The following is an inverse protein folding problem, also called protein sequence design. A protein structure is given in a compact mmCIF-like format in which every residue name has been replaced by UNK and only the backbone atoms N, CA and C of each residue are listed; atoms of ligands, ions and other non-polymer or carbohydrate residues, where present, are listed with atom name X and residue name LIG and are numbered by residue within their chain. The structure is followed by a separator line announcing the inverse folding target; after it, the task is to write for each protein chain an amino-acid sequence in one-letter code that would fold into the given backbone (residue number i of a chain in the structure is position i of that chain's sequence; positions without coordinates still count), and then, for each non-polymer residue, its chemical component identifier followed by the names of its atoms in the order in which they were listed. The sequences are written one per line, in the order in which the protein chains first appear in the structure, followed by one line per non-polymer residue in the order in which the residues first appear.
data_IF_550159639849
#
_entry.id   IF_550159639849
#
_cell.length_a   1.000
_cell.length_b   1.000
_cell.length_c   1.000
_cell.angle_alpha   90.00
_cell.angle_beta   90.00
_cell.angle_gamma   90.00
#
_symmetry.space_group_name_H-M   'P 1'
#
loop_
_entity.id
_entity.type
_entity.pdbx_description
1 polymer ?
#
# COMPACT_ATOMS: atom_id res chain seq x y z
N UNK A 1 42.00 33.17 -18.56
CA UNK A 1 42.26 31.66 -18.54
C UNK A 1 42.23 31.56 -16.39
N UNK A 2 41.49 32.38 -15.67
CA UNK A 2 41.43 32.27 -14.66
C UNK A 2 40.05 31.44 -13.88
N UNK A 3 39.14 31.58 -14.65
CA UNK A 3 37.62 31.34 -14.83
C UNK A 3 37.42 29.72 -14.02
N UNK A 4 38.24 29.32 -15.24
CA UNK A 4 38.01 27.68 -15.32
C UNK A 4 38.52 27.13 -14.26
N UNK A 5 40.09 27.57 -13.87
CA UNK A 5 40.68 26.65 -13.00
C UNK A 5 39.91 26.88 -11.18
N UNK A 6 39.37 28.39 -10.75
CA UNK A 6 38.85 28.44 -9.80
C UNK A 6 37.76 27.14 -9.79
N UNK A 7 36.89 27.39 -10.92
CA UNK A 7 35.33 26.72 -10.91
C UNK A 7 36.04 25.11 -10.35
N UNK A 8 36.89 24.64 -11.40
CA UNK A 8 37.58 22.94 -10.99
C UNK A 8 37.96 22.84 -9.53
N UNK A 9 38.79 24.17 -9.05
CA UNK A 9 39.60 24.08 -7.52
C UNK A 9 38.45 23.83 -6.69
N UNK A 10 37.04 24.18 -7.07
CA UNK A 10 35.52 24.60 -5.94
C UNK A 10 35.33 23.04 -6.04
N UNK A 11 34.87 22.77 -7.49
CA UNK A 11 34.09 21.14 -7.90
C UNK A 11 34.95 20.05 -7.01
N UNK A 12 36.59 20.37 -7.15
CA UNK A 12 37.14 19.28 -6.39
C UNK A 12 37.10 19.37 -4.91
N UNK A 13 37.15 21.08 -4.29
CA UNK A 13 37.05 20.83 -2.90
C UNK A 13 35.73 20.27 -2.41
N UNK A 14 34.82 20.33 -3.41
CA UNK A 14 32.85 20.07 -2.56
C UNK A 14 33.58 18.76 -2.90
N UNK A 15 33.96 17.78 -3.75
CA UNK A 15 33.51 16.61 -3.93
C UNK A 15 34.96 15.49 -3.20
N UNK A 16 35.69 16.62 -2.72
CA UNK A 16 36.55 15.50 -1.73
C UNK A 16 35.61 15.76 0.08
N UNK A 17 35.11 17.34 0.00
CA UNK A 17 34.12 17.19 1.26
C UNK A 17 33.12 16.20 1.22
N UNK A 18 32.33 15.85 0.40
CA UNK A 18 31.09 14.98 -0.14
C UNK A 18 32.19 13.55 0.20
N UNK A 19 32.81 13.22 0.14
CA UNK A 19 33.75 11.78 -0.11
C UNK A 19 34.01 11.87 1.34
N UNK A 20 34.47 12.86 2.54
CA UNK A 20 35.26 12.92 3.84
C UNK A 20 33.94 12.90 5.01
N UNK A 21 32.50 13.64 3.93
CA UNK A 21 30.87 13.61 4.78
C UNK A 21 30.40 12.15 4.79
N UNK A 22 30.63 11.47 3.67
CA UNK A 22 30.53 10.08 3.13
C UNK A 22 31.28 8.66 4.04
N UNK A 23 32.14 8.83 3.69
CA UNK A 23 33.49 8.31 4.61
C UNK A 23 33.75 8.26 6.30
N UNK A 24 32.73 8.88 7.01
CA UNK A 24 33.18 9.61 8.36
C UNK A 24 32.09 8.22 8.42
N UNK A 25 32.63 7.02 9.01
CA UNK A 25 31.61 6.42 9.96
C UNK A 25 30.59 6.84 10.46
N UNK A 26 29.52 6.45 9.86
CA UNK A 26 28.16 6.65 10.41
C UNK A 26 28.13 6.02 11.76
N UNK A 27 28.39 7.33 13.16
CA UNK A 27 28.25 6.22 14.06
C UNK A 27 26.03 5.99 14.21
N UNK A 28 26.53 4.99 13.69
CA UNK A 28 25.21 3.75 13.52
C UNK A 28 25.49 3.32 15.22
N UNK A 29 24.56 4.06 16.05
CA UNK A 29 24.98 3.57 17.46
C UNK A 29 24.75 1.93 17.22
N UNK A 30 25.45 1.35 18.25
CA UNK A 30 24.81 0.07 18.41
C UNK A 30 24.88 -0.54 19.50
N UNK A 31 23.52 -1.03 19.98
CA UNK A 31 22.84 -1.21 21.14
C UNK A 31 21.44 -1.27 20.94
N UNK A 32 21.17 -1.42 22.66
CA UNK A 32 19.17 -1.45 22.58
C UNK A 32 18.63 -0.08 22.54
N UNK A 33 19.46 0.90 21.95
CA UNK A 33 18.37 2.28 21.46
C UNK A 33 18.36 1.85 19.76
N UNK A 34 18.74 1.45 19.17
CA UNK A 34 18.66 0.96 17.64
C UNK A 34 17.21 0.36 17.46
N UNK A 35 16.40 1.33 16.80
CA UNK A 35 15.09 1.60 16.54
C UNK A 35 14.31 2.55 17.50
N UNK A 36 14.88 3.21 18.56
CA UNK A 36 14.20 4.20 19.50
C UNK A 36 15.02 5.70 19.03
N UNK A 37 15.99 5.74 18.49
CA UNK A 37 16.73 6.56 17.89
C UNK A 37 16.00 7.53 16.63
N UNK A 38 14.81 6.93 16.01
CA UNK A 38 14.17 7.32 14.57
C UNK A 38 12.84 6.84 14.92
N UNK A 39 12.45 8.22 15.27
CA UNK A 39 11.03 8.29 15.56
C UNK A 39 10.34 8.43 14.34
N UNK A 40 10.62 8.97 13.50
CA UNK A 40 10.17 8.98 12.13
C UNK A 40 10.02 7.31 11.50
N UNK A 41 11.09 6.48 11.28
CA UNK A 41 11.08 5.33 10.61
C UNK A 41 10.08 4.56 11.00
N UNK A 42 9.26 4.54 13.02
CA UNK A 42 8.53 3.71 13.25
C UNK A 42 7.32 4.18 12.85
N UNK A 43 6.79 5.91 12.85
CA UNK A 43 5.79 6.11 12.04
C UNK A 43 5.44 5.84 10.50
N UNK A 44 6.47 5.22 10.21
CA UNK A 44 6.42 4.81 8.15
C UNK A 44 5.91 3.68 8.59
N UNK A 45 6.47 2.66 9.20
CA UNK A 45 5.87 1.49 9.45
C UNK A 45 5.00 1.51 10.28
N UNK A 46 4.27 2.14 11.15
CA UNK A 46 2.88 2.15 11.47
C UNK A 46 1.67 2.43 10.56
N UNK A 47 2.03 3.48 9.66
CA UNK A 47 1.67 4.00 8.72
C UNK A 47 1.12 3.04 7.75
N UNK A 48 2.16 2.50 7.04
CA UNK A 48 2.24 1.33 5.95
C UNK A 48 1.89 0.45 6.71
N UNK A 49 1.56 -0.30 7.58
CA UNK A 49 0.73 -1.16 8.44
C UNK A 49 -0.60 -1.13 8.22
N UNK A 50 -0.94 0.09 8.44
CA UNK A 50 -2.58 0.24 8.55
C UNK A 50 -3.10 0.43 6.87
N UNK A 51 -2.15 1.36 5.98
CA UNK A 51 -2.68 0.93 4.65
C UNK A 51 -3.04 -0.48 4.03
N UNK A 52 -1.45 -1.43 4.43
CA UNK A 52 -2.22 -2.86 4.12
C UNK A 52 -3.33 -3.45 4.69
N UNK A 53 -3.37 -3.47 6.09
CA UNK A 53 -4.45 -3.44 6.56
C UNK A 53 -5.97 -3.12 6.05
N UNK A 54 -5.98 -2.01 5.99
CA UNK A 54 -7.49 -1.25 5.27
C UNK A 54 -7.65 -1.59 3.72
N UNK A 55 -6.09 -1.75 2.43
CA UNK A 55 -6.22 -2.65 1.80
C UNK A 55 -6.97 -4.32 1.97
N UNK A 56 -6.71 -4.70 2.77
CA UNK A 56 -7.01 -5.95 3.20
C UNK A 56 -8.13 -5.96 3.42
N UNK A 57 -8.78 -5.09 4.63
CA UNK A 57 -10.13 -4.72 5.22
C UNK A 57 -11.18 -4.84 3.95
N UNK A 58 -11.03 -3.82 2.66
CA UNK A 58 -11.32 -3.07 1.58
C UNK A 58 -11.50 -4.63 0.82
N UNK A 59 -10.71 -5.20 0.59
CA UNK A 59 -10.59 -6.16 -0.66
C UNK A 59 -11.53 -7.61 0.55
N UNK A 60 -11.49 -7.85 1.73
CA UNK A 60 -12.43 -8.76 2.06
C UNK A 60 -13.37 -8.06 2.22
N UNK A 61 -13.92 -6.93 2.78
CA UNK A 61 -15.40 -6.25 2.59
C UNK A 61 -16.19 -6.22 1.29
N UNK A 62 -15.38 -6.09 0.08
CA UNK A 62 -15.55 -6.21 -1.23
C UNK A 62 -16.08 -7.93 -1.85
N UNK A 63 -15.24 -8.74 -1.23
CA UNK A 63 -15.12 -10.05 -1.47
C UNK A 63 -16.70 -10.56 -1.20
N UNK A 64 -17.15 -10.65 0.27
CA UNK A 64 -17.83 -10.97 0.40
C UNK A 64 -19.07 -10.81 0.43
N UNK A 65 -19.35 -10.14 -0.67
CA UNK A 65 -20.64 -9.48 -1.42
C UNK A 65 -20.93 -10.56 -2.29
N UNK A 66 -19.50 -11.17 -3.28
CA UNK A 66 -19.37 -11.86 -4.49
C UNK A 66 -20.22 -13.27 -4.13
N UNK A 67 -19.26 -13.84 -2.63
CA UNK A 67 -18.76 -14.99 -2.50
C UNK A 67 -20.90 -15.52 -2.22
N UNK A 68 -21.62 -14.60 -1.50
CA UNK A 68 -23.11 -14.90 -1.34
C UNK A 68 -23.73 -14.90 -3.01
N UNK A 69 -23.48 -14.19 -4.04
CA UNK A 69 -23.97 -14.52 -5.27
C UNK A 69 -23.23 -15.51 -6.20
N UNK A 70 -21.84 -16.33 -5.43
CA UNK A 70 -21.31 -16.96 -6.53
C UNK A 70 -22.19 -18.29 -5.39
N UNK A 71 -22.16 -18.64 -4.21
CA UNK A 71 -23.09 -19.39 -3.49
C UNK A 71 -24.56 -19.72 -3.86
N UNK A 72 -25.18 -18.76 -3.90
CA UNK A 72 -26.26 -18.78 -5.01
C UNK A 72 -26.38 -19.47 -6.77
N UNK A 73 -25.48 -18.74 -7.16
CA UNK A 73 -25.13 -19.41 -8.60
C UNK A 73 -24.73 -20.79 -8.58
N UNK A 74 -23.88 -21.37 -7.73
CA UNK A 74 -23.57 -22.83 -7.08
C UNK A 74 -24.82 -23.74 -7.42
N UNK A 75 -25.79 -23.34 -6.35
CA UNK A 75 -27.25 -23.91 -6.14
C UNK A 75 -27.88 -24.24 -7.32
N UNK A 76 -27.80 -23.38 -8.21
CA UNK A 76 -28.84 -22.66 -9.38
C UNK A 76 -28.39 -23.40 -10.92
N UNK A 77 -27.04 -23.57 -10.88
CA UNK A 77 -26.32 -24.09 -12.00
C UNK A 77 -26.02 -22.61 -12.64
N UNK A 78 -26.25 -21.79 -12.08
CA UNK A 78 -26.07 -20.92 -13.32
C UNK A 78 -24.69 -20.04 -13.34
N UNK A 79 -24.37 -18.75 -14.16
CA UNK A 79 -22.58 -18.32 -14.16
C UNK A 79 -23.01 -17.15 -13.45
N UNK A 80 -22.08 -17.30 -11.99
CA UNK A 80 -21.84 -16.18 -11.00
C UNK A 80 -21.54 -14.89 -11.84
N UNK A 81 -20.74 -15.06 -13.08
CA UNK A 81 -20.58 -13.82 -13.45
C UNK A 81 -21.68 -13.17 -14.29
N UNK A 82 -22.86 -14.02 -14.60
CA UNK A 82 -23.70 -13.13 -15.48
C UNK A 82 -25.04 -12.41 -14.51
N UNK A 83 -24.81 -11.40 -14.17
CA UNK A 83 -24.94 -10.52 -12.93
C UNK A 83 -26.86 -10.20 -13.64
N UNK A 84 -27.33 -9.98 -14.83
CA UNK A 84 -29.06 -9.86 -14.96
C UNK A 84 -29.29 -11.25 -14.87
N UNK A 85 -29.02 -12.40 -15.24
CA UNK A 85 -29.63 -13.54 -14.91
C UNK A 85 -29.86 -14.33 -13.17
N UNK A 86 -28.49 -13.85 -12.86
CA UNK A 86 -28.41 -14.43 -11.30
C UNK A 86 -29.49 -13.09 -10.58
N UNK A 87 -29.49 -12.15 -11.19
CA UNK A 87 -30.19 -10.93 -10.02
C UNK A 87 -32.08 -11.43 -10.60
N UNK A 88 -32.16 -12.17 -11.83
CA UNK A 88 -33.54 -12.74 -12.17
C UNK A 88 -33.50 -13.57 -11.57
N UNK A 89 -33.10 -14.78 -10.98
CA UNK A 89 -32.87 -15.66 -10.62
C UNK A 89 -33.05 -15.61 -8.70
N UNK A 90 -32.30 -14.67 -7.96
CA UNK A 90 -32.08 -14.27 -7.11
C UNK A 90 -33.48 -13.53 -6.43
N UNK A 91 -34.30 -13.08 -7.97
CA UNK A 91 -35.74 -12.16 -7.47
C UNK A 91 -36.68 -13.65 -7.44
N UNK A 92 -36.35 -14.12 -8.56
CA UNK A 92 -37.95 -15.02 -8.44
C UNK A 92 -37.50 -15.99 -7.19
N UNK A 93 -36.31 -16.40 -6.59
CA UNK A 93 -36.64 -17.15 -5.68
C UNK A 93 -36.54 -16.37 -4.27
N UNK A 94 -37.32 -14.69 -3.99
CA UNK A 94 -36.96 -13.98 -2.99
C UNK A 94 -35.51 -13.86 -2.17
N UNK A 95 -34.46 -13.99 -2.81
CA UNK A 95 -33.42 -14.09 -1.85
C UNK A 95 -32.64 -13.16 -2.21
N UNK A 96 -32.77 -11.75 -3.17
CA UNK A 96 -32.26 -10.98 -3.80
C UNK A 96 -32.67 -9.83 -2.65
N UNK A 97 -31.17 -9.70 -1.76
CA UNK A 97 -30.83 -8.47 -0.81
C UNK A 97 -30.55 -7.86 -1.42
N UNK A 98 -31.22 -6.78 -1.93
CA UNK A 98 -31.41 -5.32 -2.59
C UNK A 98 -30.80 -3.91 -1.51
N UNK A 99 -30.24 -4.59 -0.30
CA UNK A 99 -29.54 -4.47 0.75
C UNK A 99 -28.09 -3.49 0.69
N UNK A 100 -28.59 -2.21 -0.08
CA UNK A 100 -27.76 -1.00 0.37
C UNK A 100 -26.37 -1.16 -0.89
N UNK A 101 -26.87 -0.30 -2.13
CA UNK A 101 -26.13 0.12 -2.65
C UNK A 101 -25.22 1.78 -1.92
N UNK A 102 -24.71 1.23 -0.95
CA UNK A 102 -24.05 2.39 -0.56
C UNK A 102 -23.22 3.37 -1.68
N UNK A 103 -23.79 4.89 -2.04
CA UNK A 103 -23.20 5.68 -2.88
C UNK A 103 -21.93 6.52 -2.34
N UNK A 104 -20.88 5.54 -1.99
CA UNK A 104 -19.77 5.84 -1.46
C UNK A 104 -18.31 5.82 -2.01
#
# INVERSE_FOLDING_TARGET
MSIGFTASLTASAVNASSYVLAQAPAETPVGPDFGKASPIGLLILVVLAVVILSLGFAFHRRYSRFRRRQQFAEAHGIDPFDQEALDAAMREAGVLDLGKKRIF
#
